data_IF_557246412093
#
_entry.id   IF_557246412093
#
_cell.length_a   1.000
_cell.length_b   1.000
_cell.length_c   1.000
_cell.angle_alpha   90.00
_cell.angle_beta   90.00
_cell.angle_gamma   90.00
#
_symmetry.space_group_name_H-M   'P 1'
#
loop_
_entity.id
_entity.type
_entity.pdbx_description
1 polymer ?
#
# COMPACT_ATOMS: atom_id res chain seq x y z
N UNK A 1 -5.29 15.17 -24.35
CA UNK A 1 -3.94 14.04 -24.41
C UNK A 1 -2.99 13.74 -23.44
N UNK A 2 -3.36 14.76 -22.25
CA UNK A 2 -2.34 14.31 -20.69
C UNK A 2 -2.55 13.14 -20.03
N UNK A 3 -3.45 12.67 -20.22
CA UNK A 3 -3.74 11.54 -19.61
C UNK A 3 -2.79 10.32 -19.49
N UNK A 4 -2.57 9.91 -21.00
CA UNK A 4 -1.91 9.24 -21.52
C UNK A 4 -0.57 9.23 -21.19
N UNK A 5 0.56 10.04 -21.18
CA UNK A 5 1.64 10.50 -20.44
C UNK A 5 1.70 10.37 -19.23
N UNK A 6 0.82 10.63 -18.29
CA UNK A 6 1.00 10.61 -16.85
C UNK A 6 1.18 9.13 -16.43
N UNK A 7 0.20 8.01 -17.35
CA UNK A 7 0.01 6.66 -16.81
C UNK A 7 1.44 5.71 -17.45
N UNK A 8 1.95 6.37 -18.79
CA UNK A 8 3.49 5.87 -18.93
C UNK A 8 3.91 6.29 -18.13
N UNK A 9 4.73 7.37 -17.61
CA UNK A 9 5.63 7.56 -16.54
C UNK A 9 5.14 6.87 -14.81
N UNK A 10 4.08 6.94 -14.64
CA UNK A 10 3.67 6.04 -13.37
C UNK A 10 4.09 4.23 -14.00
N UNK A 11 3.63 3.95 -15.12
CA UNK A 11 4.54 2.51 -14.99
C UNK A 11 5.30 2.42 -15.15
N UNK A 12 5.76 3.40 -15.75
CA UNK A 12 7.85 3.30 -15.83
C UNK A 12 8.75 3.70 -14.54
N UNK A 13 7.56 4.37 -13.38
CA UNK A 13 8.29 4.60 -11.99
C UNK A 13 7.99 2.91 -11.30
N UNK A 14 6.51 2.66 -11.49
CA UNK A 14 6.55 1.33 -10.77
C UNK A 14 7.02 0.00 -11.51
N UNK A 15 7.73 0.11 -12.61
CA UNK A 15 8.91 -0.91 -13.33
C UNK A 15 10.13 -0.87 -13.11
N UNK A 16 10.64 0.74 -12.63
CA UNK A 16 12.22 1.05 -12.35
C UNK A 16 12.38 0.65 -10.88
N UNK A 17 11.57 1.98 -10.13
CA UNK A 17 11.70 1.64 -9.11
C UNK A 17 11.06 0.59 -8.00
N UNK A 18 9.78 0.91 -8.15
CA UNK A 18 8.60 0.29 -6.59
C UNK A 18 8.87 -1.68 -7.03
N UNK A 19 9.00 -2.24 -8.36
CA UNK A 19 9.34 -3.21 -8.23
C UNK A 19 10.45 -3.89 -7.63
N UNK A 20 11.54 -3.15 -8.13
CA UNK A 20 13.42 -3.39 -7.67
C UNK A 20 13.21 -3.22 -6.08
N UNK A 21 12.49 -2.31 -5.88
CA UNK A 21 12.12 -1.67 -4.26
C UNK A 21 12.24 -2.68 -3.62
N UNK A 22 10.31 -3.34 -3.66
CA UNK A 22 10.14 -4.67 -3.49
C UNK A 22 10.40 -6.07 -3.33
N UNK A 23 11.21 -6.19 -4.31
CA UNK A 23 12.03 -7.84 -4.55
C UNK A 23 13.57 -7.36 -3.38
N UNK A 24 13.87 -5.85 -2.96
CA UNK A 24 14.76 -6.15 -2.26
C UNK A 24 14.17 -6.04 -0.22
N UNK A 25 13.30 -5.91 -0.71
CA UNK A 25 12.66 -5.48 0.77
C UNK A 25 11.65 -6.80 0.99
N UNK A 26 11.97 -8.13 1.86
CA UNK A 26 10.90 -9.00 1.61
C UNK A 26 9.70 -8.95 1.91
N UNK A 27 9.05 -8.21 3.04
CA UNK A 27 8.18 -7.32 3.68
C UNK A 27 7.35 -6.93 2.76
N UNK A 28 7.92 -6.06 1.69
CA UNK A 28 7.18 -5.41 0.91
C UNK A 28 7.11 -6.14 -0.90
N UNK A 29 7.58 -7.27 -0.68
CA UNK A 29 7.21 -8.62 -1.54
C UNK A 29 5.98 -8.85 -1.65
N UNK A 30 6.27 -9.10 -0.22
CA UNK A 30 5.10 -9.90 0.33
C UNK A 30 3.57 -9.37 0.19
N UNK A 31 3.39 -7.93 0.34
CA UNK A 31 2.51 -7.43 -0.01
C UNK A 31 2.30 -7.26 -1.54
N UNK A 32 3.44 -7.19 -2.72
CA UNK A 32 3.20 -7.79 -4.11
C UNK A 32 2.17 -9.30 -4.08
N UNK A 33 2.72 -9.99 -3.31
CA UNK A 33 2.22 -11.62 -3.66
C UNK A 33 1.24 -11.50 -3.46
N UNK A 34 0.70 -10.56 -2.24
CA UNK A 34 -0.81 -10.89 -1.53
C UNK A 34 -1.65 -10.03 -2.44
N UNK A 35 -1.26 -9.05 -3.13
CA UNK A 35 -2.33 -7.89 -4.21
C UNK A 35 -2.50 -9.47 -5.56
N UNK A 36 -1.15 -9.53 -6.37
CA UNK A 36 -1.43 -11.11 -7.08
C UNK A 36 -2.47 -12.23 -6.38
N UNK A 37 -1.83 -13.16 -5.40
CA UNK A 37 -2.68 -14.04 -5.04
C UNK A 37 -4.42 -13.54 -4.85
N UNK A 38 -4.86 -12.15 -4.12
CA UNK A 38 -6.23 -11.75 -4.56
C UNK A 38 -6.75 -12.27 -5.92
N UNK A 39 -5.96 -11.29 -6.74
CA UNK A 39 -6.21 -11.50 -8.22
C UNK A 39 -6.42 -12.78 -8.70
N UNK A 40 -5.45 -13.53 -8.21
CA UNK A 40 -5.27 -15.10 -8.96
C UNK A 40 -6.75 -16.05 -8.41
N UNK A 41 -6.74 -15.77 -7.07
CA UNK A 41 -8.20 -16.14 -6.33
C UNK A 41 -9.41 -15.93 -7.19
N UNK A 42 -9.74 -14.87 -7.32
CA UNK A 42 -10.66 -14.06 -8.35
C UNK A 42 -10.35 -14.76 -9.75
N UNK A 43 -9.80 -14.80 -10.33
CA UNK A 43 -9.27 -15.00 -11.76
C UNK A 43 -9.75 -17.19 -11.41
N UNK A 44 -9.33 -17.63 -10.39
CA UNK A 44 -9.85 -19.24 -10.70
C UNK A 44 -11.12 -19.56 -10.21
N UNK A 45 -11.99 -18.32 -9.45
CA UNK A 45 -13.19 -18.82 -8.59
C UNK A 45 -13.83 -19.88 -9.52
N UNK A 46 -13.89 -19.99 -11.38
CA UNK A 46 -14.98 -20.63 -11.62
C UNK A 46 -14.24 -21.45 -12.76
N UNK A 47 -13.12 -21.47 -12.65
CA UNK A 47 -11.77 -22.74 -13.19
C UNK A 47 -11.46 -23.83 -12.07
N UNK A 48 -11.28 -23.48 -11.24
CA UNK A 48 -10.74 -24.52 -10.60
C UNK A 48 -10.77 -24.28 -8.90
N UNK A 49 -11.86 -24.97 -7.79
CA UNK A 49 -11.96 -24.65 -6.59
C UNK A 49 -10.74 -24.55 -5.88
N UNK A 50 -9.82 -25.89 -6.31
CA UNK A 50 -8.64 -26.03 -5.66
C UNK A 50 -7.48 -24.55 -5.74
N UNK A 51 -7.32 -24.52 -6.79
CA UNK A 51 -6.82 -23.32 -7.05
C UNK A 51 -7.00 -21.63 -6.25
N UNK A 52 -8.43 -21.52 -6.48
CA UNK A 52 -9.29 -20.89 -6.05
C UNK A 52 -8.63 -20.92 -4.29
N UNK A 53 -8.69 -22.02 -3.92
CA UNK A 53 -8.57 -22.07 -2.30
C UNK A 53 -7.09 -21.76 -2.30
N UNK A 54 -6.26 -22.49 -2.66
CA UNK A 54 -4.90 -21.87 -2.78
C UNK A 54 -4.26 -20.87 -2.25
N UNK A 55 -4.97 -20.01 -3.58
CA UNK A 55 -4.65 -18.45 -3.40
C UNK A 55 -5.29 -17.84 -2.84
N UNK A 56 -6.57 -18.42 -1.93
CA UNK A 56 -6.70 -17.71 -0.53
C UNK A 56 -5.91 -17.77 0.56
N UNK A 57 -5.40 -19.27 0.88
CA UNK A 57 -4.61 -19.17 1.92
C UNK A 57 -3.20 -18.65 1.81
N UNK A 58 -2.60 -18.38 1.00
CA UNK A 58 -1.63 -17.70 0.52
C UNK A 58 -1.87 -16.02 0.94
N UNK A 59 -3.09 -15.89 0.64
CA UNK A 59 -3.59 -14.28 1.08
C UNK A 59 -3.61 -13.99 1.94
N UNK A 60 -4.10 -15.12 2.92
CA UNK A 60 -4.35 -14.89 4.35
C UNK A 60 -2.76 -15.11 4.94
N UNK A 61 -2.09 -15.97 4.40
CA UNK A 61 -0.37 -15.75 5.07
C UNK A 61 0.45 -14.62 4.73
N UNK A 62 0.16 -13.74 3.38
CA UNK A 62 1.02 -12.94 3.16
C UNK A 62 0.74 -11.46 3.66
N UNK A 63 -0.83 -11.44 4.27
CA UNK A 63 -1.30 -10.47 4.79
C UNK A 63 -1.04 -10.65 5.96
N UNK A 64 -1.30 -11.49 7.06
CA UNK A 64 -0.49 -11.59 8.32
C UNK A 64 0.89 -11.56 8.19
N UNK A 65 1.55 -12.31 7.70
CA UNK A 65 2.87 -11.95 7.96
C UNK A 65 3.70 -10.02 7.28
N UNK A 66 2.96 -9.40 6.40
CA UNK A 66 3.14 -8.10 6.14
C UNK A 66 2.64 -7.28 7.61
N UNK A 67 1.14 -7.81 8.48
CA UNK A 67 1.01 -6.89 9.58
C UNK A 67 1.74 -7.27 10.65
N UNK A 68 2.09 -7.90 10.78
CA UNK A 68 3.71 -8.85 11.37
C UNK A 68 5.12 -7.47 11.56
N UNK A 69 5.19 -7.43 9.97
CA UNK A 69 6.41 -6.96 9.43
C UNK A 69 6.08 -5.42 9.80
N UNK A 70 5.03 -4.72 9.80
CA UNK A 70 4.76 -3.27 9.99
C UNK A 70 5.35 -3.30 11.43
N UNK A 71 4.32 -4.15 12.14
CA UNK A 71 4.27 -4.13 13.53
C UNK A 71 5.41 -4.15 14.09
N UNK A 72 6.32 -5.00 13.83
CA UNK A 72 8.32 -4.90 13.93
C UNK A 72 9.01 -3.81 13.66
N UNK A 73 8.42 -3.64 12.31
CA UNK A 73 9.47 -1.93 11.84
C UNK A 73 8.99 -0.63 12.68
N UNK A 74 7.68 -0.78 12.78
CA UNK A 74 7.23 0.25 13.91
C UNK A 74 7.87 0.56 15.08
N UNK A 75 8.05 -0.67 16.11
CA UNK A 75 8.41 -1.06 17.20
C UNK A 75 10.35 -0.68 17.23
N UNK A 76 10.79 -1.02 16.02
CA UNK A 76 12.15 -0.91 15.91
C UNK A 76 12.76 0.74 15.58
N UNK A 77 12.04 1.03 14.56
CA UNK A 77 12.33 2.14 14.08
C UNK A 77 11.82 3.45 14.67
N UNK A 78 10.72 3.82 15.79
CA UNK A 78 10.45 4.48 16.50
C UNK A 78 11.29 5.76 17.37
N UNK A 79 11.10 6.63 16.91
CA UNK A 79 10.42 7.62 16.46
C UNK A 79 10.78 8.07 14.86
N UNK A 80 11.87 7.58 14.48
CA UNK A 80 12.53 7.98 13.00
C UNK A 80 12.35 6.56 11.99
N UNK A 81 11.13 6.80 11.57
CA UNK A 81 10.47 5.97 10.75
C UNK A 81 11.18 6.42 9.10
N UNK A 82 11.42 4.88 8.85
CA UNK A 82 12.05 4.35 7.45
C UNK A 82 11.02 4.76 5.88
N UNK A 83 11.23 4.81 4.81
CA UNK A 83 10.18 4.96 3.73
C UNK A 83 9.84 3.44 3.56
N UNK A 84 10.70 2.83 3.33
CA UNK A 84 10.06 1.35 3.90
C UNK A 84 9.03 0.80 4.84
N UNK A 85 9.02 1.21 6.17
CA UNK A 85 7.76 1.25 6.77
C UNK A 85 6.78 1.70 6.44
N UNK A 86 6.59 3.10 6.37
CA UNK A 86 5.87 4.24 5.57
C UNK A 86 4.95 3.25 4.21
N UNK A 87 5.91 2.66 3.14
CA UNK A 87 5.72 1.97 2.23
C UNK A 87 4.58 1.05 2.54
N UNK A 88 4.69 -0.01 3.49
CA UNK A 88 4.31 -0.91 4.07
C UNK A 88 2.77 -0.78 4.37
N UNK A 89 2.35 0.34 5.14
CA UNK A 89 1.49 1.17 5.64
C UNK A 89 0.36 1.08 4.95
N UNK A 90 1.07 2.41 3.19
CA UNK A 90 0.37 2.89 2.26
C UNK A 90 -0.26 1.37 1.49
N UNK A 91 0.71 0.47 1.27
CA UNK A 91 0.29 -0.39 0.44
C UNK A 91 -0.36 -1.65 1.28
N UNK A 92 -1.02 -1.87 2.57
CA UNK A 92 -1.36 -2.12 3.45
C UNK A 92 -3.30 -1.51 3.21
N UNK A 93 -3.07 -0.54 3.01
CA UNK A 93 -4.12 1.17 3.28
C UNK A 93 -4.74 -0.13 1.45
N UNK A 94 -3.91 0.50 0.31
CA UNK A 94 -4.28 0.14 -0.39
C UNK A 94 -4.60 -1.56 -0.88
N UNK A 95 -4.57 -3.12 0.16
CA UNK A 95 -5.13 -4.13 -0.02
C UNK A 95 -6.43 -4.13 0.25
N UNK A 96 -6.72 -3.07 1.97
CA UNK A 96 -7.74 -2.48 2.36
C UNK A 96 -8.82 -2.08 1.50
N UNK A 97 -8.49 -1.26 0.61
CA UNK A 97 -9.41 -0.52 -0.05
C UNK A 97 -9.99 -1.20 -1.25
N UNK A 98 -9.17 -2.56 -1.88
CA UNK A 98 -9.34 -3.28 -2.98
C UNK A 98 -10.73 -4.44 -2.28
N UNK A 99 -10.20 -4.59 -0.86
CA UNK A 99 -11.26 -5.75 0.32
C UNK A 99 -12.54 -5.03 0.42
N UNK A 100 -12.66 -3.70 0.08
CA UNK A 100 -13.78 -2.78 0.63
C UNK A 100 -13.66 -2.73 2.32
N UNK A 101 -13.03 -3.09 3.02
CA UNK A 101 -12.81 -2.67 4.15
C UNK A 101 -12.17 -1.21 4.48
N UNK A 102 -13.84 -0.53 4.75
CA UNK A 102 -13.85 0.87 5.03
C UNK A 102 -12.90 1.21 6.20
N UNK A 103 -13.13 0.36 7.29
CA UNK A 103 -12.60 0.74 8.49
C UNK A 103 -11.16 0.71 8.86
N UNK A 104 -10.57 -0.08 8.60
CA UNK A 104 -9.49 -1.08 8.37
C UNK A 104 -8.86 -0.28 7.75
N UNK A 105 -9.04 0.47 6.28
CA UNK A 105 -8.33 1.56 5.21
C UNK A 105 -8.12 2.69 5.87
N UNK A 106 -9.62 2.73 6.61
CA UNK A 106 -9.07 4.54 7.48
C UNK A 106 -8.45 3.95 8.33
N UNK A 107 -7.99 3.30 9.66
CA UNK A 107 -7.34 2.78 9.82
C UNK A 107 -5.91 3.51 9.92
N UNK A 108 -5.53 2.74 8.27
CA UNK A 108 -3.82 2.56 7.90
C UNK A 108 -3.87 3.44 6.96
N UNK A 109 -4.70 4.26 7.16
CA UNK A 109 -4.30 5.88 6.37
C UNK A 109 -4.18 7.11 7.23
N UNK A 110 -4.63 6.88 8.49
CA UNK A 110 -4.28 7.39 9.06
C UNK A 110 -3.19 7.67 10.20
N UNK A 111 -3.22 6.11 9.80
CA UNK A 111 -1.71 5.96 10.10
C UNK A 111 -0.33 6.06 9.68
N UNK A 112 -0.73 6.19 8.42
CA UNK A 112 0.30 6.28 7.22
C UNK A 112 0.47 7.97 7.19
N UNK A 113 -0.63 8.94 7.57
CA UNK A 113 -0.51 10.05 7.47
C UNK A 113 -0.06 10.69 8.89
N UNK A 114 0.43 9.99 10.06
CA UNK A 114 0.42 10.12 11.09
C UNK A 114 2.13 9.51 11.24
N UNK A 115 2.91 8.82 10.58
CA UNK A 115 4.05 8.80 9.98
C UNK A 115 4.74 9.37 8.99
N UNK A 116 3.92 9.77 7.83
CA UNK A 116 4.40 10.87 7.10
C UNK A 116 4.77 12.04 7.50
N UNK A 117 3.57 12.79 9.06
CA UNK A 117 3.86 13.72 9.53
C UNK A 117 4.80 13.94 10.25
N UNK A 118 5.55 12.49 11.04
CA UNK A 118 6.64 12.07 11.91
C UNK A 118 7.76 12.15 11.30
N UNK A 119 8.07 12.26 9.88
CA UNK A 119 9.10 12.02 8.75
C UNK A 119 9.29 14.08 8.42
N UNK A 120 8.21 14.98 8.54
CA UNK A 120 8.29 16.44 7.81
C UNK A 120 7.52 16.07 6.81
N UNK A 121 6.80 15.82 6.41
CA UNK A 121 5.34 15.65 5.38
C UNK A 121 5.94 14.61 4.29
N UNK A 122 4.81 15.14 3.42
CA UNK A 122 4.81 14.04 1.83
C UNK A 122 6.17 14.48 1.21
N UNK A 123 6.25 15.56 0.75
CA UNK A 123 7.77 15.71 -0.23
C UNK A 123 9.07 14.73 0.64
N UNK A 124 8.85 14.38 1.91
CA UNK A 124 10.28 13.67 2.61
C UNK A 124 10.03 12.32 1.83
N UNK A 125 9.37 11.59 1.43
CA UNK A 125 9.01 10.65 1.00
C UNK A 125 9.91 10.17 -0.45
N UNK A 126 10.49 9.19 0.03
CA UNK A 126 11.62 8.69 -1.69
C UNK A 126 11.24 8.41 -2.73
N UNK A 127 11.64 8.07 -3.53
CA UNK A 127 10.83 6.76 -5.09
C UNK A 127 10.56 8.14 -5.95
N UNK A 128 11.08 9.03 -6.08
CA UNK A 128 11.56 10.08 -6.80
C UNK A 128 9.63 10.93 -6.50
N UNK A 129 9.52 10.96 -5.37
CA UNK A 129 7.66 10.93 -5.60
C UNK A 129 6.76 9.78 -6.11
N UNK A 130 7.25 8.95 -5.93
CA UNK A 130 5.89 7.83 -6.49
C UNK A 130 5.36 7.24 -5.05
N UNK A 131 6.10 7.68 -3.79
CA UNK A 131 5.24 7.47 -2.24
C UNK A 131 4.19 8.44 -2.14
N UNK A 132 5.18 9.61 -2.30
CA UNK A 132 3.94 10.94 -2.60
C UNK A 132 2.76 10.58 -3.24
N UNK A 133 2.76 9.89 -4.18
CA UNK A 133 2.25 9.94 -5.41
C UNK A 133 1.09 8.84 -4.77
N UNK A 134 1.39 8.00 -4.13
CA UNK A 134 0.48 6.54 -3.62
C UNK A 134 -0.16 7.20 -2.60
N UNK A 135 0.03 8.19 -1.46
CA UNK A 135 0.24 8.44 -0.13
C UNK A 135 -1.34 9.41 -0.66
N UNK A 136 -1.12 10.56 -1.55
CA UNK A 136 -2.20 11.38 -1.82
C UNK A 136 -3.62 11.02 -2.62
N UNK A 137 -2.68 9.70 -3.60
CA UNK A 137 -3.99 9.25 -4.34
C UNK A 137 -5.17 8.31 -3.07
N UNK A 138 -4.64 7.55 -2.17
CA UNK A 138 -5.23 6.95 -1.19
C UNK A 138 -6.20 7.93 -0.36
N UNK A 139 -5.41 8.71 0.13
CA UNK A 139 -6.49 10.16 0.40
C UNK A 139 -7.61 10.72 -0.71
N UNK A 140 -6.95 11.07 -1.56
CA UNK A 140 -8.37 11.17 -2.02
C UNK A 140 -9.18 10.31 -2.52
N UNK A 141 -8.68 8.89 -2.80
CA UNK A 141 -10.04 8.13 -2.69
C UNK A 141 -10.77 7.80 -1.42
N UNK A 142 -10.43 7.90 -0.24
CA UNK A 142 -10.37 7.73 1.09
C UNK A 142 -11.84 9.29 1.31
N UNK A 143 -11.07 10.28 1.44
CA UNK A 143 -11.99 11.53 0.80
C UNK A 143 -13.14 11.74 0.19
N UNK A 144 -12.80 11.43 -1.13
CA UNK A 144 -14.08 11.59 -2.33
C UNK A 144 -15.10 10.27 -2.58
N UNK A 145 -14.25 8.57 -2.61
CA UNK A 145 -15.19 7.53 -2.78
C UNK A 145 -15.73 7.10 -1.39
N UNK A 146 -15.26 7.38 -0.84
CA UNK A 146 -15.70 6.93 0.73
C UNK A 146 -16.20 7.82 1.79
N UNK A 147 -15.60 8.92 1.48
CA UNK A 147 -16.77 10.18 2.49
C UNK A 147 -16.05 10.26 3.75
N UNK A 148 -14.64 8.90 3.99
CA UNK A 148 -14.19 9.09 5.25
C UNK A 148 -13.36 10.69 5.46
N UNK A 149 -13.39 10.56 7.10
CA UNK A 149 -12.55 11.40 7.51
C UNK A 149 -11.19 11.27 7.95
N UNK A 150 -10.31 12.38 7.20
CA UNK A 150 -9.09 12.04 7.20
C UNK A 150 -8.53 13.15 7.10
N UNK A 151 -7.51 13.38 7.97
CA UNK A 151 -7.15 14.87 8.71
C UNK A 151 -5.49 15.15 8.48
N UNK A 152 -4.98 16.03 7.51
CA UNK A 152 -3.54 15.52 6.67
C UNK A 152 -2.93 16.85 7.30
N UNK A 153 -2.01 17.32 8.60
CA UNK A 153 -1.61 18.21 9.32
C UNK A 153 -0.72 18.91 8.20
N UNK A 154 -0.34 19.05 7.11
CA UNK A 154 0.54 19.51 5.83
C UNK A 154 -0.83 20.49 5.50
N UNK A 155 -2.01 20.03 5.06
CA UNK A 155 -2.86 21.15 4.19
C UNK A 155 -3.09 22.48 4.77
N UNK A 156 -2.88 23.01 5.99
CA UNK A 156 -3.39 23.45 6.96
C UNK A 156 -1.97 25.43 6.74
#
# INVERSE_FOLDING_TARGET
MRCNESAIFFAQRMIRLWVPTAITESSLLDIILLAACRHLSIAYRQRSQEQQRIFQQLTFQYKSQSLQALRHAISAEMPMLTDSTVAKAIMLAYDELYVRDAKMLKHHVDAAVEMVTLKGGPQTLGLDGLMEHFLLNLITKTRGDLELSVRTPWEE
#
